data_IF_395467873482
#
_entry.id   IF_395467873482
#
_cell.length_a   1.000
_cell.length_b   1.000
_cell.length_c   1.000
_cell.angle_alpha   90.00
_cell.angle_beta   90.00
_cell.angle_gamma   90.00
#
_symmetry.space_group_name_H-M   'P 1'
#
loop_
_entity.id
_entity.type
_entity.pdbx_description
1 polymer ?
#
# COMPACT_ATOMS: atom_id res chain seq x y z
N UNK A 1 -23.52 -21.57 7.09
CA UNK A 1 -22.31 -21.70 6.12
C UNK A 1 -21.79 -23.11 6.30
N UNK A 2 -22.09 -24.12 5.13
CA UNK A 2 -21.99 -25.13 4.86
C UNK A 2 -20.36 -25.64 5.49
N UNK A 3 -20.77 -26.76 6.46
CA UNK A 3 -19.39 -27.37 7.48
C UNK A 3 -18.25 -27.92 5.66
N UNK A 4 -18.50 -27.99 4.53
CA UNK A 4 -17.73 -28.23 3.02
C UNK A 4 -17.06 -26.84 3.13
N UNK A 5 -18.25 -25.38 3.44
CA UNK A 5 -17.30 -24.08 2.43
C UNK A 5 -16.28 -23.62 3.71
N UNK A 6 -16.49 -23.81 4.86
CA UNK A 6 -15.73 -23.30 5.96
C UNK A 6 -14.41 -24.39 6.10
N UNK A 7 -14.38 -25.88 5.38
CA UNK A 7 -13.17 -26.63 5.45
C UNK A 7 -12.46 -25.94 4.01
N UNK A 8 -12.92 -25.52 2.85
CA UNK A 8 -12.63 -24.86 1.91
C UNK A 8 -11.94 -23.45 1.82
N UNK A 9 -12.46 -22.60 2.82
CA UNK A 9 -11.99 -21.89 3.13
C UNK A 9 -10.69 -21.82 4.33
N UNK A 10 -10.79 -22.48 5.15
CA UNK A 10 -9.46 -22.80 5.81
C UNK A 10 -8.36 -23.24 5.15
N UNK A 11 -8.62 -24.75 4.31
CA UNK A 11 -7.49 -24.88 3.51
C UNK A 11 -6.94 -24.07 2.64
N UNK A 12 -7.85 -22.98 1.81
CA UNK A 12 -7.15 -21.81 1.34
C UNK A 12 -6.55 -20.64 1.81
N UNK A 13 -6.76 -20.96 3.36
CA UNK A 13 -6.00 -19.74 4.01
C UNK A 13 -5.02 -20.75 4.69
N UNK A 14 -4.61 -21.65 4.81
CA UNK A 14 -3.75 -22.30 4.96
C UNK A 14 -2.66 -22.48 4.52
N UNK A 15 -3.58 -22.73 2.73
CA UNK A 15 -2.13 -22.70 1.56
C UNK A 15 -1.57 -21.91 1.26
N UNK A 16 -2.25 -20.55 1.61
CA UNK A 16 -1.64 -19.41 1.00
C UNK A 16 -0.68 -18.96 2.29
N UNK A 17 -0.66 -19.51 3.41
CA UNK A 17 0.05 -19.37 4.83
C UNK A 17 1.29 -20.08 4.79
N UNK A 18 1.37 -21.44 3.90
CA UNK A 18 2.10 -22.22 3.97
C UNK A 18 3.58 -21.66 2.81
N UNK A 19 2.25 -21.55 1.60
CA UNK A 19 3.39 -20.93 0.65
C UNK A 19 4.18 -19.21 0.80
N UNK A 20 3.34 -18.63 1.41
CA UNK A 20 4.46 -17.24 2.20
C UNK A 20 5.26 -17.61 3.45
N UNK A 21 5.16 -18.92 4.13
CA UNK A 21 6.41 -18.58 4.77
C UNK A 21 6.89 -20.35 4.52
N UNK A 22 7.12 -20.97 3.67
CA UNK A 22 7.69 -22.02 3.31
C UNK A 22 7.75 -22.20 2.09
N UNK A 23 7.45 -21.10 1.17
CA UNK A 23 8.04 -20.71 -0.54
C UNK A 23 8.99 -20.30 -0.86
N UNK A 24 10.35 -21.10 -0.98
CA UNK A 24 11.78 -20.68 -1.53
C UNK A 24 11.43 -20.08 -2.68
N UNK A 25 10.84 -18.80 -2.88
CA UNK A 25 11.51 -17.81 -4.09
C UNK A 25 12.80 -17.48 -4.10
N UNK A 26 13.44 -17.75 -3.54
CA UNK A 26 15.21 -17.34 -4.33
C UNK A 26 15.60 -18.19 -5.40
N UNK A 27 16.23 -18.48 -6.39
CA UNK A 27 16.36 -18.99 -7.40
C UNK A 27 18.14 -19.11 -7.21
N UNK A 28 17.94 -20.59 -7.23
CA UNK A 28 20.35 -21.11 -6.69
C UNK A 28 20.60 -19.85 -7.77
N UNK A 29 21.69 -19.17 -6.92
CA UNK A 29 22.94 -18.43 -7.76
C UNK A 29 23.69 -19.76 -8.17
N UNK A 30 24.12 -19.61 -9.58
CA UNK A 30 25.07 -20.59 -10.74
C UNK A 30 26.29 -19.51 -10.23
N UNK A 31 27.40 -20.72 -9.47
CA UNK A 31 28.54 -20.18 -9.41
C UNK A 31 29.13 -20.57 -11.15
N UNK A 32 29.54 -19.35 -11.63
CA UNK A 32 30.46 -19.52 -12.44
C UNK A 32 32.07 -19.55 -12.04
N UNK A 33 32.51 -20.24 -12.30
CA UNK A 33 33.67 -20.33 -13.29
C UNK A 33 34.47 -19.48 -13.50
N UNK A 34 35.51 -18.24 -13.96
CA UNK A 34 36.39 -17.15 -13.97
C UNK A 34 37.13 -18.29 -15.62
N UNK A 35 37.07 -18.95 -16.63
CA UNK A 35 38.47 -18.62 -17.12
C UNK A 35 37.83 -18.08 -18.75
N UNK A 36 38.75 -17.25 -19.28
CA UNK A 36 39.09 -16.97 -20.85
C UNK A 36 38.16 -16.27 -21.99
N UNK A 37 38.67 -15.13 -21.83
CA UNK A 37 38.35 -13.90 -23.04
C UNK A 37 38.14 -14.62 -24.21
N UNK A 38 36.89 -14.59 -25.48
CA UNK A 38 36.59 -14.19 -26.43
C UNK A 38 35.38 -13.53 -27.02
N UNK A 39 36.08 -12.33 -28.05
CA UNK A 39 34.90 -11.97 -28.35
C UNK A 39 34.24 -12.35 -29.90
N UNK A 40 33.18 -12.91 -29.35
CA UNK A 40 32.25 -13.22 -30.49
C UNK A 40 30.82 -12.56 -30.35
N UNK A 41 30.33 -11.88 -31.69
CA UNK A 41 28.98 -11.45 -31.54
C UNK A 41 27.96 -12.52 -31.06
N UNK A 42 26.83 -12.37 -30.24
CA UNK A 42 26.11 -13.09 -29.54
C UNK A 42 24.95 -12.67 -29.98
N UNK A 43 24.01 -13.22 -31.38
CA UNK A 43 22.58 -13.28 -31.75
C UNK A 43 22.03 -12.35 -30.95
N UNK A 44 20.74 -11.84 -30.98
CA UNK A 44 19.89 -10.99 -29.75
C UNK A 44 18.89 -12.25 -29.52
N UNK A 45 18.88 -12.60 -28.21
CA UNK A 45 18.12 -13.64 -27.46
C UNK A 45 16.38 -13.29 -28.15
N UNK A 46 16.01 -14.72 -28.44
CA UNK A 46 14.37 -14.62 -28.88
C UNK A 46 13.80 -13.31 -27.99
N UNK A 47 12.37 -13.23 -28.97
CA UNK A 47 11.90 -11.75 -27.93
C UNK A 47 10.85 -12.85 -27.24
N UNK A 48 11.41 -12.81 -25.75
CA UNK A 48 10.40 -12.90 -24.65
C UNK A 48 9.23 -13.10 -25.23
N UNK A 49 7.88 -13.98 -24.86
CA UNK A 49 6.75 -13.67 -25.23
C UNK A 49 6.57 -12.64 -24.18
N UNK A 50 5.80 -11.32 -24.85
CA UNK A 50 5.11 -10.67 -24.19
C UNK A 50 4.04 -10.89 -23.63
N UNK A 51 4.28 -11.35 -22.24
CA UNK A 51 3.17 -11.38 -21.19
C UNK A 51 2.44 -9.79 -20.95
N UNK A 52 1.59 -9.72 -22.08
CA UNK A 52 0.94 -8.70 -21.61
C UNK A 52 0.48 -8.77 -20.49
N UNK A 53 0.99 -7.57 -19.04
CA UNK A 53 0.99 -7.37 -17.63
C UNK A 53 -0.90 -6.78 -17.65
N UNK A 54 -1.57 -7.76 -17.09
CA UNK A 54 -3.19 -7.76 -17.16
C UNK A 54 -3.59 -6.28 -16.28
N UNK A 55 -3.53 -5.46 -16.89
CA UNK A 55 -4.21 -4.12 -16.52
C UNK A 55 -5.35 -4.23 -15.96
N UNK A 56 -5.20 -4.43 -14.96
CA UNK A 56 -6.61 -3.93 -14.55
C UNK A 56 -7.17 -2.60 -14.40
N UNK A 57 -8.53 -2.34 -15.26
CA UNK A 57 -9.39 -1.46 -15.32
C UNK A 57 -9.94 -1.14 -14.45
N UNK A 58 -10.72 0.63 -14.08
CA UNK A 58 -11.53 0.33 -13.03
C UNK A 58 -12.92 -0.35 -13.49
N UNK A 59 -13.25 -0.01 -14.87
CA UNK A 59 -14.90 -0.73 -14.77
C UNK A 59 -15.14 -2.22 -14.39
N UNK A 60 -13.74 -2.80 -15.08
CA UNK A 60 -14.01 -4.46 -15.04
C UNK A 60 -14.00 -4.42 -13.36
N UNK A 61 -12.99 -3.61 -12.50
CA UNK A 61 -13.65 -3.81 -10.65
C UNK A 61 -14.15 -3.44 -10.29
N UNK A 62 -15.29 -2.18 -10.90
CA UNK A 62 -17.00 -1.94 -10.57
C UNK A 62 -18.03 -2.59 -10.93
N UNK A 63 -17.81 -3.65 -12.50
CA UNK A 63 -18.47 -4.45 -12.81
C UNK A 63 -18.31 -5.41 -11.50
N UNK A 64 -17.33 -6.12 -10.97
CA UNK A 64 -17.44 -7.24 -10.20
C UNK A 64 -18.03 -6.41 -8.54
N UNK A 65 -17.82 -5.57 -8.33
CA UNK A 65 -18.22 -4.66 -7.04
C UNK A 65 -19.37 -4.79 -7.54
N UNK A 66 -20.48 -4.52 -8.31
CA UNK A 66 -21.56 -4.37 -8.67
C UNK A 66 -22.70 -5.44 -8.71
N UNK A 67 -22.11 -6.53 -8.37
CA UNK A 67 -22.51 -8.18 -8.69
C UNK A 67 -23.00 -8.77 -7.01
N UNK A 68 -22.07 -7.52 -5.98
CA UNK A 68 -22.77 -7.61 -4.54
C UNK A 68 -23.91 -6.90 -4.39
N UNK A 69 -24.29 -6.27 -5.34
CA UNK A 69 -25.90 -5.27 -4.86
C UNK A 69 -26.83 -6.12 -5.04
N UNK A 70 -28.07 -5.98 -4.57
CA UNK A 70 -29.18 -5.69 -4.30
C UNK A 70 -30.03 -4.95 -6.04
N UNK A 71 -31.15 -5.94 -6.24
CA UNK A 71 -31.80 -4.93 -7.75
C UNK A 71 -31.77 -3.41 -7.23
N UNK A 72 -32.00 -2.99 -5.93
CA UNK A 72 -32.77 -1.87 -5.58
C UNK A 72 -31.62 -0.80 -5.42
N UNK A 73 -30.53 -1.49 -5.35
CA UNK A 73 -28.75 -0.91 -5.08
C UNK A 73 -28.27 -0.54 -6.30
N UNK A 74 -28.63 -1.40 -7.14
CA UNK A 74 -28.30 -1.79 -8.87
C UNK A 74 -28.64 -0.12 -9.82
N UNK A 75 -30.00 -0.23 -9.21
CA UNK A 75 -30.60 0.57 -10.07
C UNK A 75 -30.41 2.32 -9.47
N UNK A 76 -30.25 2.35 -8.54
CA UNK A 76 -29.86 3.46 -7.46
C UNK A 76 -28.47 3.64 -8.08
N UNK A 77 -27.49 3.07 -8.26
CA UNK A 77 -26.44 3.50 -8.52
C UNK A 77 -26.04 3.68 -9.63
N UNK A 78 -26.89 3.15 -10.74
CA UNK A 78 -26.81 3.42 -12.16
C UNK A 78 -27.37 4.68 -12.51
N UNK A 79 -28.32 5.23 -11.87
CA UNK A 79 -29.14 6.20 -11.71
C UNK A 79 -27.98 7.67 -11.36
N UNK A 80 -27.74 7.47 -10.78
CA UNK A 80 -26.46 8.27 -9.87
C UNK A 80 -25.48 8.58 -11.31
N UNK A 81 -24.48 7.50 -11.60
CA UNK A 81 -23.97 7.39 -12.55
C UNK A 81 -24.13 7.97 -13.97
N UNK A 82 -25.52 7.40 -14.40
CA UNK A 82 -25.91 8.13 -15.37
C UNK A 82 -26.16 9.70 -15.62
N UNK A 83 -25.97 10.45 -13.98
CA UNK A 83 -27.07 11.73 -13.77
C UNK A 83 -25.30 12.15 -13.96
N UNK A 84 -23.86 12.16 -13.75
CA UNK A 84 -22.66 12.30 -13.62
C UNK A 84 -22.56 12.51 -15.39
N UNK A 85 -22.77 11.17 -16.40
CA UNK A 85 -22.26 12.11 -17.69
C UNK A 85 -23.53 12.75 -18.05
N UNK A 86 -24.71 13.23 -17.72
CA UNK A 86 -25.70 14.37 -18.15
C UNK A 86 -25.65 15.49 -17.71
N UNK A 87 -24.81 15.45 -16.65
CA UNK A 87 -24.55 16.81 -15.71
C UNK A 87 -23.43 17.52 -16.29
N UNK A 88 -23.88 18.85 -16.69
CA UNK A 88 -22.88 19.95 -17.50
C UNK A 88 -22.31 20.63 -16.07
N UNK A 89 -23.16 21.03 -14.91
CA UNK A 89 -22.62 21.32 -14.20
C UNK A 89 -21.66 20.67 -12.67
N UNK A 90 -20.42 21.22 -12.72
CA UNK A 90 -19.32 20.68 -11.93
C UNK A 90 -19.70 20.16 -10.70
N UNK A 91 -20.48 21.36 -10.12
CA UNK A 91 -20.81 21.13 -8.82
C UNK A 91 -21.64 20.03 -8.11
N UNK A 92 -22.50 19.43 -9.28
CA UNK A 92 -23.63 18.39 -9.28
C UNK A 92 -22.79 17.22 -9.63
N UNK A 93 -21.87 17.32 -10.46
CA UNK A 93 -21.26 16.09 -10.51
C UNK A 93 -20.48 15.74 -9.35
N UNK A 94 -19.65 16.63 -8.41
CA UNK A 94 -19.11 16.19 -7.64
C UNK A 94 -19.80 16.01 -6.46
N UNK A 95 -21.01 16.71 -5.87
CA UNK A 95 -22.01 16.04 -5.17
C UNK A 95 -22.38 14.89 -5.78
N UNK A 96 -22.87 13.73 -6.60
CA UNK A 96 -22.70 12.87 -7.29
C UNK A 96 -21.55 12.00 -6.77
N UNK A 97 -20.45 11.96 -7.07
CA UNK A 97 -19.16 11.39 -6.98
C UNK A 97 -19.07 11.31 -5.51
N UNK A 98 -19.03 12.41 -4.66
CA UNK A 98 -19.77 12.03 -3.12
C UNK A 98 -20.61 11.29 -2.64
N UNK A 99 -21.68 11.52 -3.34
CA UNK A 99 -23.14 10.40 -3.38
C UNK A 99 -22.23 8.36 -3.13
N UNK A 100 -21.99 8.70 -4.30
CA UNK A 100 -21.37 7.25 -4.87
C UNK A 100 -20.05 6.70 -3.81
N UNK A 101 -19.42 7.59 -3.33
CA UNK A 101 -18.66 7.04 -2.61
C UNK A 101 -19.20 6.81 -0.94
N UNK A 102 -19.92 7.78 -1.05
CA UNK A 102 -20.11 7.64 0.77
C UNK A 102 -21.29 6.10 0.42
N UNK A 103 -22.20 5.45 -0.81
CA UNK A 103 -22.87 4.71 -0.78
C UNK A 103 -21.68 2.91 -0.60
N UNK A 104 -20.56 3.57 -1.51
CA UNK A 104 -19.58 2.30 -1.54
C UNK A 104 -18.93 1.92 -0.52
N UNK A 105 -18.88 2.85 0.53
CA UNK A 105 -18.04 2.37 1.70
C UNK A 105 -18.61 1.88 2.62
N UNK A 106 -20.09 3.05 2.96
CA UNK A 106 -21.14 2.75 4.30
C UNK A 106 -21.30 1.67 3.77
N UNK A 107 -22.44 1.14 2.54
CA UNK A 107 -23.14 0.11 2.75
C UNK A 107 -22.54 -0.80 2.05
N UNK A 108 -21.55 -1.07 1.28
CA UNK A 108 -21.21 -1.97 0.78
C UNK A 108 -19.37 -2.59 1.33
N UNK A 109 -19.07 -1.40 1.57
CA UNK A 109 -17.37 -1.86 2.07
C UNK A 109 -16.65 -2.06 1.45
N UNK A 110 -17.09 -1.27 -0.14
CA UNK A 110 -15.98 -1.91 -1.06
C UNK A 110 -15.05 -0.51 -1.68
N UNK A 111 -14.15 -0.70 -1.18
CA UNK A 111 -12.71 0.39 -1.18
C UNK A 111 -12.79 1.23 -2.92
N UNK A 112 -12.22 0.08 -3.62
CA UNK A 112 -12.35 0.43 -5.52
C UNK A 112 -12.95 1.64 -5.42
N UNK A 113 -14.55 1.22 -5.48
CA UNK A 113 -15.01 2.35 -5.90
C UNK A 113 -15.27 3.46 -5.21
N UNK A 114 -15.46 3.22 -3.85
CA UNK A 114 -15.10 4.39 -3.18
C UNK A 114 -13.82 5.16 -3.50
N UNK A 115 -13.16 4.75 -3.26
CA UNK A 115 -11.49 5.71 -3.50
C UNK A 115 -11.74 6.14 -4.44
N UNK A 116 -12.24 5.74 -5.72
CA UNK A 116 -12.30 6.13 -7.30
C UNK A 116 -13.17 6.96 -7.70
N UNK A 117 -14.22 6.96 -6.96
CA UNK A 117 -15.26 8.54 -7.09
C UNK A 117 -14.82 9.91 -5.68
N UNK A 118 -14.39 9.44 -4.58
CA UNK A 118 -13.53 10.39 -3.97
C UNK A 118 -12.36 11.18 -5.02
N UNK A 119 -11.45 10.33 -5.91
CA UNK A 119 -10.25 10.79 -6.98
C UNK A 119 -11.48 11.73 -7.76
N UNK A 120 -12.12 11.56 -8.50
CA UNK A 120 -12.64 12.03 -9.35
C UNK A 120 -13.70 13.46 -8.53
N UNK A 121 -14.30 13.46 -7.66
CA UNK A 121 -14.68 14.01 -6.88
C UNK A 121 -13.45 15.29 -6.79
N UNK A 122 -12.15 14.93 -6.26
CA UNK A 122 -11.35 15.93 -6.28
C UNK A 122 -10.62 16.77 -7.43
N UNK A 123 -10.31 15.43 -8.47
CA UNK A 123 -10.05 16.08 -9.79
C UNK A 123 -10.58 17.37 -10.44
N UNK A 124 -12.06 17.07 -10.22
CA UNK A 124 -13.15 18.66 -10.43
C UNK A 124 -13.10 19.38 -9.11
N UNK A 125 -12.89 19.24 -8.26
CA UNK A 125 -12.50 20.53 -7.06
C UNK A 125 -11.41 21.24 -7.01
N UNK A 126 -10.51 20.73 -8.02
CA UNK A 126 -9.08 20.97 -7.96
C UNK A 126 -8.54 21.62 -7.11
N UNK A 127 -8.64 20.96 -5.77
CA UNK A 127 -8.19 21.54 -4.46
C UNK A 127 -6.54 20.51 -3.88
N UNK A 128 -5.75 21.18 -3.71
CA UNK A 128 -4.54 20.82 -3.65
C UNK A 128 -4.78 19.49 -2.25
N UNK A 129 -5.55 20.06 -1.49
CA UNK A 129 -5.63 19.83 -0.19
C UNK A 129 -6.68 18.09 -0.51
N UNK A 130 -7.34 18.45 -0.74
CA UNK A 130 -8.34 17.03 -1.56
C UNK A 130 -8.36 16.00 -2.84
N UNK A 131 -7.19 16.41 -3.51
CA UNK A 131 -6.13 15.84 -4.42
C UNK A 131 -5.55 14.93 -3.90
N UNK A 132 -4.84 15.71 -2.33
CA UNK A 132 -3.53 15.05 -1.92
C UNK A 132 -4.23 13.72 -0.49
N UNK A 133 -5.58 14.14 0.01
CA UNK A 133 -6.50 13.69 0.81
C UNK A 133 -6.60 12.27 -0.08
N UNK A 134 -7.52 12.28 -1.60
CA UNK A 134 -7.75 11.23 -2.18
C UNK A 134 -6.47 10.51 -2.79
N UNK A 135 -5.27 11.11 -2.82
CA UNK A 135 -4.05 9.87 -3.25
C UNK A 135 -3.50 9.01 -2.23
N UNK A 136 -3.37 9.92 -0.78
CA UNK A 136 -3.38 8.49 0.91
C UNK A 136 -4.23 8.07 0.75
N UNK A 137 -5.60 8.19 0.54
CA UNK A 137 -6.27 6.91 0.59
C UNK A 137 -6.09 5.33 -0.21
N UNK A 138 -5.36 5.97 -1.68
CA UNK A 138 -4.78 4.93 -2.57
C UNK A 138 -3.05 4.82 -2.24
N UNK A 139 -2.69 5.44 -1.39
CA UNK A 139 -1.47 4.76 -1.24
C UNK A 139 -1.32 3.70 0.13
N UNK A 140 -2.29 4.27 1.33
CA UNK A 140 -2.61 3.36 2.41
C UNK A 140 -2.70 2.20 1.79
N UNK A 141 -4.02 2.09 1.22
CA UNK A 141 -4.31 0.96 0.75
C UNK A 141 -3.33 -0.58 0.20
N UNK A 142 -2.06 0.70 -1.19
CA UNK A 142 -1.51 0.02 -1.67
C UNK A 142 -0.59 -0.90 -0.81
N UNK A 143 -0.68 -0.12 0.48
CA UNK A 143 0.57 -1.26 0.97
C UNK A 143 -0.41 -2.00 1.63
N UNK A 144 -1.03 -2.59 1.65
CA UNK A 144 -2.06 -3.89 2.43
C UNK A 144 -2.10 -4.78 1.23
N UNK A 145 -2.15 -4.48 0.19
CA UNK A 145 -2.82 -5.40 -1.12
C UNK A 145 -1.60 -6.20 -1.44
N UNK A 146 -1.85 -7.46 -1.58
CA UNK A 146 -0.88 -8.35 -2.03
C UNK A 146 -1.21 -8.56 -4.24
N UNK A 147 -1.97 -8.14 -4.59
CA UNK A 147 -2.14 -8.18 -5.76
C UNK A 147 -1.64 -7.60 -6.33
N UNK A 148 -0.49 -7.47 -7.30
CA UNK A 148 0.11 -6.80 -8.30
C UNK A 148 -0.10 -5.96 -9.26
N UNK A 149 -1.03 -6.53 -9.90
CA UNK A 149 -1.98 -5.73 -11.05
C UNK A 149 -3.17 -4.83 -10.28
N UNK A 150 -3.69 -4.78 -8.76
CA UNK A 150 -4.18 -3.31 -7.99
C UNK A 150 -3.13 -2.86 -7.22
N UNK A 151 -2.39 -3.46 -6.96
CA UNK A 151 -0.96 -1.76 -6.71
C UNK A 151 -0.56 -1.15 -7.63
N UNK A 152 -0.52 -1.54 -9.12
CA UNK A 152 -0.21 -1.47 -10.01
C UNK A 152 -1.23 0.28 -10.08
N UNK A 153 -2.22 -0.70 -10.21
CA UNK A 153 -3.77 0.33 -10.70
C UNK A 153 -3.67 1.26 -9.40
N UNK A 154 -3.52 1.37 -8.13
CA UNK A 154 -3.78 2.19 -7.21
C UNK A 154 -2.89 3.09 -7.32
N UNK A 155 -1.25 2.55 -7.60
CA UNK A 155 -0.02 3.52 -7.53
C UNK A 155 -0.67 4.69 -8.35
N UNK A 156 -1.00 4.03 -9.79
CA UNK A 156 -0.97 5.20 -10.82
C UNK A 156 -1.96 5.96 -10.43
N UNK A 157 -3.32 5.96 -9.78
CA UNK A 157 -3.81 6.65 -9.34
C UNK A 157 -3.78 8.03 -8.73
N UNK A 158 -3.17 7.23 -7.37
CA UNK A 158 -2.39 7.73 -6.31
C UNK A 158 -1.13 9.06 -6.66
N UNK A 159 -0.45 8.85 -7.98
CA UNK A 159 0.82 8.93 -8.14
C UNK A 159 -0.43 10.17 -9.90
N UNK A 160 -0.93 10.46 -10.55
CA UNK A 160 -1.59 11.24 -10.65
C UNK A 160 -2.35 12.62 -10.33
N UNK A 161 -2.94 11.83 -8.98
CA UNK A 161 -3.25 12.76 -7.84
C UNK A 161 -2.62 13.41 -7.16
N UNK A 162 -1.20 12.93 -6.76
CA UNK A 162 -0.55 13.61 -6.52
C UNK A 162 0.14 14.94 -7.24
N UNK A 163 0.65 14.70 -8.64
CA UNK A 163 0.79 15.14 -9.69
C UNK A 163 0.25 16.24 -9.66
N UNK A 164 -1.08 16.38 -9.53
CA UNK A 164 -1.73 17.31 -9.69
C UNK A 164 -1.84 18.31 -8.54
N UNK A 165 -1.62 17.98 -7.38
CA UNK A 165 -1.49 18.58 -6.13
C UNK A 165 -0.30 18.81 -6.07
N UNK A 166 0.53 18.26 -6.15
CA UNK A 166 2.44 18.83 -6.13
C UNK A 166 2.19 20.14 -7.20
N UNK A 167 1.57 20.11 -8.54
CA UNK A 167 1.37 21.25 -9.38
C UNK A 167 0.76 22.61 -8.66
N UNK A 168 -0.04 22.29 -8.01
CA UNK A 168 -0.96 23.69 -7.21
C UNK A 168 0.26 23.78 -5.54
N UNK A 169 0.57 23.13 -5.69
CA UNK A 169 1.15 23.68 -4.12
C UNK A 169 2.20 22.54 -3.89
N UNK A 170 3.65 23.00 -4.68
CA UNK A 170 4.93 22.26 -4.47
C UNK A 170 5.80 22.39 -3.13
N UNK A 171 4.95 23.11 -2.41
CA UNK A 171 5.77 23.54 -0.91
C UNK A 171 5.26 22.25 0.08
N UNK A 172 3.97 21.74 -0.27
CA UNK A 172 3.83 20.88 0.80
C UNK A 172 4.21 19.57 0.84
N UNK A 173 5.07 19.53 1.71
CA UNK A 173 5.98 18.37 2.24
C UNK A 173 4.72 16.81 1.99
N UNK A 174 3.80 16.91 2.30
CA UNK A 174 2.73 15.47 3.13
C UNK A 174 2.77 14.87 1.12
N UNK A 175 2.46 16.22 0.15
CA UNK A 175 2.08 15.97 -1.38
C UNK A 175 3.59 15.21 -2.25
N UNK A 176 4.96 16.17 -1.73
CA UNK A 176 6.00 15.65 -1.71
C UNK A 176 6.29 14.08 -2.01
N UNK A 177 6.14 13.79 -0.29
CA UNK A 177 6.48 12.19 0.37
C UNK A 177 6.05 11.58 -0.20
N UNK A 178 4.02 11.69 -0.30
CA UNK A 178 3.07 10.84 -0.95
C UNK A 178 3.60 10.65 -2.47
N UNK A 179 3.99 11.37 -3.36
CA UNK A 179 4.41 11.17 -4.14
C UNK A 179 5.71 10.24 -4.67
N UNK A 180 6.80 11.08 -4.20
CA UNK A 180 7.82 9.99 -4.15
C UNK A 180 7.56 8.26 -3.44
N UNK A 181 6.22 8.08 -2.62
CA UNK A 181 6.41 7.00 -2.09
C UNK A 181 5.60 5.98 -3.32
N UNK A 182 4.90 6.95 -4.14
CA UNK A 182 4.41 5.90 -5.41
C UNK A 182 5.19 5.06 -6.36
N UNK A 183 6.38 6.04 -6.96
CA UNK A 183 7.52 5.33 -7.21
C UNK A 183 7.75 3.59 -6.65
N UNK A 184 8.08 4.04 -5.63
CA UNK A 184 8.49 2.51 -4.33
C UNK A 184 7.27 1.48 -4.64
N UNK A 185 5.96 2.03 -4.79
CA UNK A 185 4.96 1.06 -4.49
C UNK A 185 4.40 0.46 -6.15
N UNK A 186 4.79 1.35 -6.96
CA UNK A 186 4.26 1.71 -8.40
C UNK A 186 4.47 0.45 -9.19
N UNK A 187 5.97 -0.16 -8.86
CA UNK A 187 6.44 -1.10 -9.56
C UNK A 187 6.26 -0.94 -11.68
N UNK A 188 5.52 0.41 -12.12
CA UNK A 188 4.53 0.42 -13.22
C UNK A 188 5.59 1.32 -13.55
N UNK A 189 6.58 0.69 -14.56
CA UNK A 189 7.51 1.88 -15.83
C UNK A 189 8.69 2.46 -15.37
N UNK A 190 9.61 1.93 -16.40
CA UNK A 190 11.23 2.40 -16.19
C UNK A 190 11.38 3.38 -15.21
N UNK A 191 10.47 4.68 -14.66
CA UNK A 191 10.94 5.37 -13.79
C UNK A 191 11.63 5.18 -12.55
N UNK A 192 13.05 5.62 -12.45
CA UNK A 192 13.65 4.99 -11.59
C UNK A 192 13.17 5.09 -9.86
N UNK A 193 12.56 4.13 -8.61
CA UNK A 193 12.49 4.28 -7.18
C UNK A 193 13.62 5.48 -6.98
N UNK A 194 14.64 5.76 -7.66
CA UNK A 194 15.84 6.59 -6.96
C UNK A 194 15.01 8.30 -7.26
N UNK A 195 14.19 8.60 -8.05
CA UNK A 195 13.65 9.72 -7.87
C UNK A 195 12.55 9.68 -7.12
N UNK A 196 12.00 9.20 -6.40
CA UNK A 196 11.25 8.90 -5.77
C UNK A 196 11.96 9.27 -4.62
N UNK A 197 12.97 8.48 -3.64
CA UNK A 197 13.86 8.73 -2.80
C UNK A 197 14.22 10.16 -2.71
N UNK A 198 14.55 10.50 -3.74
CA UNK A 198 15.10 12.33 -3.98
C UNK A 198 14.18 12.76 -3.00
N UNK A 199 12.76 13.22 -3.67
CA UNK A 199 11.94 13.38 -3.25
C UNK A 199 11.30 13.46 -1.74
N UNK A 200 11.41 12.38 -0.97
CA UNK A 200 11.28 11.72 0.55
C UNK A 200 12.31 12.35 1.18
N UNK A 201 13.43 12.02 0.04
CA UNK A 201 15.01 12.91 1.32
C UNK A 201 14.76 13.96 1.42
N UNK A 202 14.64 15.10 0.46
CA UNK A 202 14.44 16.69 0.49
C UNK A 202 14.22 17.11 1.45
N UNK A 203 12.53 16.12 1.63
CA UNK A 203 11.82 16.63 2.64
C UNK A 203 12.35 16.01 4.11
N UNK A 204 12.29 14.81 4.56
CA UNK A 204 13.32 14.24 5.52
C UNK A 204 14.80 14.95 6.50
N UNK A 205 15.71 15.81 5.54
CA UNK A 205 16.67 16.50 5.15
C UNK A 205 16.40 18.19 5.79
N UNK A 206 15.15 18.56 5.25
CA UNK A 206 14.77 20.01 5.59
C UNK A 206 13.75 19.92 6.78
N UNK A 207 13.28 18.76 7.38
CA UNK A 207 12.28 19.24 8.59
C UNK A 207 12.30 16.96 8.81
N UNK A 208 13.03 16.95 9.76
CA UNK A 208 13.68 16.18 10.38
C UNK A 208 12.43 15.38 11.02
N UNK A 209 11.85 16.05 11.80
CA UNK A 209 10.99 15.98 12.59
C UNK A 209 9.12 15.24 12.22
N UNK A 210 9.47 15.56 10.43
CA UNK A 210 8.12 15.04 9.62
C UNK A 210 8.85 13.53 9.73
N UNK A 211 7.48 13.21 10.78
CA UNK A 211 7.33 11.11 10.81
C UNK A 211 7.05 11.24 9.95
N UNK A 212 5.94 10.97 8.91
CA UNK A 212 6.27 10.49 7.33
C UNK A 212 7.04 10.58 6.56
N UNK A 213 7.65 11.66 6.49
CA UNK A 213 9.19 11.52 5.59
C UNK A 213 9.58 10.53 6.13
N UNK A 214 10.52 10.18 7.50
CA UNK A 214 11.21 10.00 8.20
C UNK A 214 10.91 8.03 7.80
N UNK A 215 9.37 7.65 8.29
CA UNK A 215 8.69 6.51 8.29
C UNK A 215 8.99 6.13 6.47
N UNK A 216 8.49 6.45 5.23
CA UNK A 216 8.72 6.65 4.38
C UNK A 216 10.49 6.05 3.68
N UNK A 217 11.27 6.96 4.35
CA UNK A 217 12.22 6.52 4.17
C UNK A 217 12.74 5.54 4.44
N UNK A 218 12.66 4.34 6.09
CA UNK A 218 12.54 3.35 6.66
C UNK A 218 11.86 2.11 5.70
N UNK A 219 10.49 3.06 5.13
CA UNK A 219 10.03 1.89 3.87
C UNK A 219 10.94 1.60 2.63
N UNK A 220 11.68 2.48 2.22
CA UNK A 220 12.34 2.61 0.92
C UNK A 220 13.63 1.98 1.43
N UNK A 221 14.16 2.11 2.64
CA UNK A 221 15.17 1.22 2.90
C UNK A 221 14.75 -0.08 3.69
N UNK A 222 13.86 -0.97 4.04
CA UNK A 222 13.24 -2.15 3.70
C UNK A 222 12.81 -2.99 2.72
N UNK A 223 12.74 -2.02 1.35
CA UNK A 223 12.75 -2.64 0.19
C UNK A 223 13.76 -2.98 -0.08
N UNK A 224 14.54 -2.02 -0.44
CA UNK A 224 16.10 -2.27 -0.49
C UNK A 224 16.86 -3.54 -0.02
N UNK A 225 16.22 -3.70 0.93
CA UNK A 225 17.40 -4.81 2.14
C UNK A 225 17.99 -4.14 2.82
N UNK A 226 18.34 -2.62 3.35
CA UNK A 226 19.05 -1.84 4.03
C UNK A 226 18.55 -2.07 5.64
N UNK A 227 18.73 -2.85 6.38
CA UNK A 227 18.26 -2.90 7.48
C UNK A 227 18.54 -2.16 8.49
N UNK A 228 20.02 -1.85 8.34
CA UNK A 228 20.56 -0.45 9.84
C UNK A 228 19.58 0.90 9.32
N UNK A 229 19.27 0.91 7.70
CA UNK A 229 18.81 2.50 7.79
C UNK A 229 17.37 2.44 8.12
N UNK A 230 16.28 1.18 7.64
CA UNK A 230 15.14 1.09 8.09
C UNK A 230 14.76 1.41 9.56
N UNK A 231 15.89 0.59 10.15
CA UNK A 231 15.93 0.56 11.83
C UNK A 231 16.04 2.04 12.05
N UNK A 232 17.24 2.63 11.50
CA UNK A 232 17.54 4.33 12.00
C UNK A 232 16.00 5.27 12.21
N UNK A 233 15.54 5.26 10.50
CA UNK A 233 14.50 5.63 10.50
C UNK A 233 13.14 5.52 11.11
N UNK A 234 12.91 4.30 11.43
CA UNK A 234 11.86 4.13 12.05
C UNK A 234 11.92 4.13 13.63
N UNK A 235 12.97 3.96 13.94
CA UNK A 235 13.74 4.56 15.63
C UNK A 235 13.18 5.99 15.86
N UNK A 236 14.02 7.11 14.56
CA UNK A 236 12.87 8.16 14.76
C UNK A 236 11.49 8.56 14.58
N UNK A 237 11.45 7.72 13.58
CA UNK A 237 9.59 7.81 13.64
C UNK A 237 8.65 7.50 15.32
N UNK A 238 9.37 6.12 15.91
CA UNK A 238 9.15 5.87 16.90
C UNK A 238 9.23 6.91 18.31
N UNK A 239 10.46 7.80 18.34
CA UNK A 239 10.35 8.72 19.30
C UNK A 239 9.58 10.11 18.86
N UNK A 240 8.94 10.17 17.47
CA UNK A 240 8.09 11.70 17.30
C UNK A 240 6.48 10.88 18.08
N UNK A 241 6.54 9.81 17.87
CA UNK A 241 5.67 8.41 17.76
C UNK A 241 5.22 7.45 18.69
N UNK A 242 5.44 7.28 20.06
CA UNK A 242 5.85 6.29 20.29
C UNK A 242 4.11 5.66 20.93
N UNK A 243 3.41 5.68 20.10
CA UNK A 243 1.93 4.49 20.09
C UNK A 243 1.83 4.29 18.62
N UNK A 244 2.78 4.66 17.67
CA UNK A 244 2.20 3.85 16.52
C UNK A 244 2.76 2.56 16.19
N UNK A 245 1.65 1.79 16.62
CA UNK A 245 1.89 0.62 16.33
C UNK A 245 2.20 -0.41 15.26
N UNK A 246 1.94 0.43 14.22
CA UNK A 246 2.50 -0.21 12.70
C UNK A 246 4.04 0.21 12.56
N UNK A 247 4.73 1.23 13.22
CA UNK A 247 5.94 1.54 13.42
C UNK A 247 6.84 0.64 14.29
N UNK A 248 6.36 0.55 15.32
CA UNK A 248 6.60 -0.61 16.50
C UNK A 248 7.16 -1.85 15.53
N UNK A 249 5.95 -2.24 15.09
CA UNK A 249 6.19 -4.11 13.96
C UNK A 249 7.19 -3.97 13.45
N UNK A 250 7.37 -2.87 12.23
CA UNK A 250 8.14 -2.55 11.69
C UNK A 250 9.16 -2.75 12.05
N UNK A 251 9.54 -2.09 13.41
CA UNK A 251 11.22 -2.46 13.57
C UNK A 251 11.14 -3.68 14.50
N UNK A 252 10.35 -4.20 14.76
CA UNK A 252 10.59 -5.62 15.29
C UNK A 252 10.91 -6.71 14.11
N UNK A 253 9.99 -6.14 12.81
CA UNK A 253 10.76 -7.54 12.01
C UNK A 253 11.90 -6.89 11.50
N UNK A 254 12.28 -5.48 11.40
CA UNK A 254 13.37 -4.99 10.51
C UNK A 254 14.93 -5.68 11.12
N UNK A 255 14.94 -5.43 12.92
CA UNK A 255 15.45 -6.11 13.61
C UNK A 255 15.89 -7.85 13.75
N UNK A 256 14.36 -8.36 13.50
CA UNK A 256 14.25 -9.51 13.54
C UNK A 256 14.95 -9.95 11.68
N UNK A 257 14.77 -9.41 10.73
CA UNK A 257 15.32 -10.09 9.52
C UNK A 257 16.85 -9.80 9.53
N UNK A 258 17.45 -8.67 10.20
CA UNK A 258 19.14 -8.16 10.88
C UNK A 258 19.76 -9.31 11.59
N UNK A 259 18.65 -10.10 12.24
CA UNK A 259 19.49 -11.07 12.75
C UNK A 259 19.65 -10.87 14.36
N UNK A 260 19.19 -9.22 14.51
CA UNK A 260 19.18 -8.72 16.24
C UNK A 260 17.95 -8.82 16.67
N UNK A 261 17.87 -10.71 17.14
CA UNK A 261 16.91 -11.16 17.76
C UNK A 261 16.38 -10.52 19.39
N UNK A 262 17.09 -10.32 20.15
CA UNK A 262 17.12 -9.63 21.35
C UNK A 262 16.50 -8.05 21.14
N UNK A 263 16.92 -7.23 20.13
CA UNK A 263 16.04 -6.39 19.64
C UNK A 263 14.46 -6.40 18.79
N UNK A 264 14.41 -7.51 18.55
CA UNK A 264 12.91 -7.68 17.65
C UNK A 264 12.60 -8.13 19.28
N UNK A 265 12.89 -8.98 19.65
CA UNK A 265 12.20 -9.39 20.99
C UNK A 265 11.34 -8.38 21.77
N UNK A 266 12.70 -7.22 22.30
CA UNK A 266 12.05 -6.17 22.89
C UNK A 266 10.83 -4.89 22.06
N UNK A 267 10.80 -4.87 20.57
CA UNK A 267 10.15 -4.40 19.86
C UNK A 267 8.55 -4.94 19.82
N UNK A 268 8.62 -6.72 19.53
CA UNK A 268 7.37 -7.23 19.54
C UNK A 268 6.54 -6.52 21.47
N UNK A 269 7.60 -7.09 22.40
CA UNK A 269 7.02 -6.88 23.60
C UNK A 269 6.13 -5.36 23.68
N UNK A 270 7.10 -4.81 23.36
CA UNK A 270 6.08 -3.12 22.96
C UNK A 270 5.08 -2.68 22.75
N UNK A 271 4.73 -3.98 21.42
CA UNK A 271 3.79 -4.15 20.42
C UNK A 271 2.82 -4.40 21.42
N UNK A 272 2.83 -5.14 22.25
CA UNK A 272 1.68 -5.61 23.10
C UNK A 272 1.35 -5.05 24.02
N UNK A 273 2.55 -3.95 24.59
CA UNK A 273 2.07 -3.21 25.85
C UNK A 273 1.60 -1.89 25.86
N UNK A 274 1.86 -1.90 24.11
CA UNK A 274 1.16 -0.37 23.50
C UNK A 274 -0.39 -1.19 23.25
N UNK A 275 -0.37 -1.79 22.73
CA UNK A 275 -1.73 -2.28 21.85
C UNK A 275 -2.80 -2.64 23.70
N UNK A 276 -2.18 -3.27 24.54
CA UNK A 276 -2.99 -3.12 26.07
C UNK A 276 -3.56 -2.04 26.40
N UNK A 277 -2.23 -1.00 26.58
CA UNK A 277 -2.56 0.58 26.59
C UNK A 277 -3.33 1.08 25.95
N UNK A 278 -3.18 1.11 24.68
CA UNK A 278 -4.58 1.51 23.56
C UNK A 278 -6.10 0.87 23.59
N UNK A 279 -6.47 -0.17 24.39
CA UNK A 279 -7.30 -1.18 24.32
C UNK A 279 -8.02 -0.28 25.78
N UNK A 280 -7.48 -0.31 26.73
CA UNK A 280 -7.81 0.59 27.73
C UNK A 280 -8.15 1.72 27.58
N UNK A 281 -7.76 2.55 27.14
CA UNK A 281 -8.04 3.81 26.31
C UNK A 281 -8.69 3.95 25.57
N UNK A 282 -9.75 2.49 25.30
CA UNK A 282 -10.65 2.90 23.98
C UNK A 282 -10.06 3.60 22.97
N UNK A 283 -8.88 3.55 22.30
CA UNK A 283 -8.37 3.93 21.35
C UNK A 283 -8.18 2.89 20.32
N UNK A 284 -8.19 1.66 20.25
CA UNK A 284 -7.79 0.26 19.35
C UNK A 284 -8.49 -0.92 20.25
N UNK A 285 -8.83 -1.88 19.13
CA UNK A 285 -9.32 -3.21 19.57
C UNK A 285 -8.77 -4.34 18.90
N UNK A 286 -7.78 -4.47 19.42
CA UNK A 286 -6.67 -5.98 18.82
C UNK A 286 -7.54 -7.42 18.65
N UNK A 287 -7.45 -7.97 17.78
CA UNK A 287 -8.15 -9.35 17.44
C UNK A 287 -7.27 -10.51 18.45
N UNK A 288 -7.85 -11.50 19.22
CA UNK A 288 -6.91 -12.81 19.97
C UNK A 288 -6.07 -13.20 18.73
N UNK A 289 -6.16 -13.28 17.72
CA UNK A 289 -5.28 -13.98 16.41
C UNK A 289 -4.41 -13.28 16.42
N UNK A 290 -4.30 -11.71 15.87
CA UNK A 290 -3.52 -10.76 16.25
C UNK A 290 -2.33 -11.01 17.31
N UNK A 291 -2.91 -10.89 18.48
CA UNK A 291 -1.81 -10.99 19.99
C UNK A 291 -1.32 -12.42 19.92
N UNK A 292 -2.03 -13.18 19.63
CA UNK A 292 -1.44 -14.92 19.24
C UNK A 292 -0.28 -15.16 18.23
N UNK A 293 -0.41 -14.72 17.62
CA UNK A 293 0.76 -13.86 16.21
C UNK A 293 1.81 -14.08 16.84
N UNK A 294 1.83 -12.31 17.41
CA UNK A 294 3.24 -11.85 17.98
C UNK A 294 3.55 -12.33 19.71
N UNK A 295 2.62 -13.37 20.31
CA UNK A 295 3.53 -13.70 20.91
C UNK A 295 4.11 -15.24 21.17
N UNK A 296 3.84 -15.60 19.80
CA UNK A 296 4.26 -16.41 18.92
C UNK A 296 5.72 -16.79 18.16
N UNK A 297 5.77 -15.27 17.26
CA UNK A 297 6.61 -14.26 17.19
C UNK A 297 8.03 -14.68 18.03
N UNK A 298 7.50 -13.85 19.36
CA UNK A 298 8.37 -13.73 20.27
C UNK A 298 9.03 -15.13 20.87
N UNK A 299 8.32 -16.07 20.81
CA UNK A 299 9.16 -17.32 21.31
C UNK A 299 9.91 -18.41 20.44
N UNK A 300 9.74 -17.44 18.90
CA UNK A 300 10.51 -18.39 18.03
C UNK A 300 12.08 -17.41 18.09
N UNK A 301 12.21 -16.48 18.62
CA UNK A 301 13.30 -15.49 18.79
C UNK A 301 13.68 -15.94 20.18
#
# INVERSE_FOLDING_TARGET
VNRQQIISVTAAITAVFLLYFFGRTVPKKVEDDHAGHDHSAASPPPAGTNTQAVTLDFSTMLGLAKKRLNTQQLQKVTEWENSVVRGDVKNQQIQVYRKLSAFWMDTIGAFVPYAKYIAEAAKLENSEKNLTFAAHLFLRELQTVSEQPLQVWMAKEAKELFEKAYALNPANDSTKVGLGSTYFFGGAGNEAPMRGIALIREVAEKNPQNAFAQYMMGVGSTISSQWPKAIERFEKVLALEPQNLEVILRLADAYKTSGDNANAKKKYELFLQTVKSLEIQGKFRSSPEMMKQIEEQIKLL
#
